data_IF_219035467107
#
_entry.id   IF_219035467107
#
_cell.length_a   1.000
_cell.length_b   1.000
_cell.length_c   1.000
_cell.angle_alpha   90.00
_cell.angle_beta   90.00
_cell.angle_gamma   90.00
#
_symmetry.space_group_name_H-M   'P 1'
#
loop_
_entity.id
_entity.type
_entity.pdbx_description
1 polymer ?
#
# COMPACT_ATOMS: atom_id res chain seq x y z
N UNK A 1 -15.04 -18.25 -3.09
CA UNK A 1 -13.86 -17.19 -3.05
C UNK A 1 -13.17 -17.97 -2.94
N UNK A 2 -12.08 -18.37 -3.97
CA UNK A 2 -10.39 -18.59 -3.93
C UNK A 2 -9.77 -17.51 -2.83
N UNK A 3 -8.45 -18.71 -2.10
CA UNK A 3 -7.25 -17.96 -1.29
C UNK A 3 -7.26 -16.56 -1.96
N UNK A 4 -6.71 -16.50 -3.23
CA UNK A 4 -6.22 -14.98 -3.81
C UNK A 4 -7.07 -14.44 -4.19
N UNK A 5 -8.08 -14.28 -4.11
CA UNK A 5 -9.13 -13.64 -4.34
C UNK A 5 -9.57 -12.88 -2.73
N UNK A 6 -9.70 -14.04 -2.10
CA UNK A 6 -9.36 -13.39 -0.78
C UNK A 6 -8.19 -12.51 0.05
N UNK A 7 -6.83 -12.77 -0.69
CA UNK A 7 -5.85 -11.22 -0.22
C UNK A 7 -6.52 -10.59 -0.93
N UNK A 8 -6.60 -10.60 -2.48
CA UNK A 8 -6.68 -9.47 -3.16
C UNK A 8 -7.78 -8.39 -2.71
N UNK A 9 -9.37 -9.10 -1.51
CA UNK A 9 -10.13 -8.21 -1.17
C UNK A 9 -9.53 -7.75 0.03
N UNK A 10 -8.66 -7.97 0.79
CA UNK A 10 -7.87 -7.72 1.71
C UNK A 10 -7.51 -6.36 1.92
N UNK A 11 -6.39 -6.61 0.80
CA UNK A 11 -5.55 -5.65 -0.15
C UNK A 11 -6.45 -4.39 0.10
N UNK A 12 -7.59 -4.81 -1.15
CA UNK A 12 -8.29 -3.71 -1.00
C UNK A 12 -9.34 -3.26 -0.18
N UNK A 13 -9.70 -3.40 0.73
CA UNK A 13 -10.13 -2.81 2.15
C UNK A 13 -8.83 -2.47 2.74
N UNK A 14 -7.87 -2.41 2.69
CA UNK A 14 -6.82 -1.24 2.96
C UNK A 14 -6.53 -0.20 1.72
N UNK A 15 -6.76 -0.93 1.28
CA UNK A 15 -6.76 0.25 -0.21
C UNK A 15 -7.62 1.82 -0.30
N UNK A 16 -9.22 1.51 0.23
CA UNK A 16 -10.11 1.85 0.79
C UNK A 16 -9.64 2.93 1.99
N UNK A 17 -9.41 2.11 2.74
CA UNK A 17 -8.69 3.04 4.24
C UNK A 17 -7.90 3.61 3.61
N UNK A 18 -6.88 4.02 2.73
CA UNK A 18 -5.72 5.13 2.28
C UNK A 18 -6.75 5.99 1.59
N UNK A 19 -7.68 5.85 1.08
CA UNK A 19 -8.87 6.61 0.43
C UNK A 19 -9.20 7.34 1.80
N UNK A 20 -9.63 6.96 2.01
CA UNK A 20 -10.28 7.90 3.74
C UNK A 20 -9.60 8.41 4.01
N UNK A 21 -8.25 8.05 4.57
CA UNK A 21 -7.35 8.98 5.24
C UNK A 21 -6.91 10.04 4.64
N UNK A 22 -6.75 10.18 3.11
CA UNK A 22 -6.16 11.02 2.41
C UNK A 22 -7.42 12.30 2.57
N UNK A 23 -8.45 11.52 1.99
CA UNK A 23 -10.24 12.75 2.30
C UNK A 23 -10.67 13.55 3.47
N UNK A 24 -10.25 12.68 4.41
CA UNK A 24 -9.75 12.83 6.02
C UNK A 24 -10.93 12.13 7.33
N UNK A 25 -10.39 12.21 8.17
CA UNK A 25 -10.58 11.13 9.16
C UNK A 25 -11.74 12.41 9.97
N UNK A 26 -13.12 11.48 10.62
CA UNK A 26 -13.32 12.46 11.41
C UNK A 26 -13.28 12.63 12.91
N UNK A 27 -12.77 14.39 13.26
CA UNK A 27 -11.95 14.31 14.32
C UNK A 27 -13.21 14.07 15.45
N UNK A 28 -12.21 13.11 16.65
CA UNK A 28 -12.98 13.10 17.69
C UNK A 28 -13.54 11.19 17.80
N UNK A 29 -13.26 11.09 16.47
CA UNK A 29 -13.51 9.38 16.36
C UNK A 29 -12.22 8.44 16.99
N UNK A 30 -12.73 7.80 17.31
CA UNK A 30 -11.50 6.81 18.06
C UNK A 30 -10.59 6.68 17.06
N UNK A 31 -10.13 6.86 15.78
CA UNK A 31 -9.08 6.53 15.18
C UNK A 31 -7.91 7.72 15.26
N UNK A 32 -6.88 7.50 15.78
CA UNK A 32 -4.84 7.84 15.82
C UNK A 32 -4.60 8.26 14.52
N UNK A 33 -3.81 9.10 14.73
CA UNK A 33 -2.65 8.92 13.34
C UNK A 33 -1.85 7.85 12.91
N UNK A 34 -1.34 7.79 14.61
CA UNK A 34 -0.99 6.08 14.00
C UNK A 34 -1.27 4.62 13.55
N UNK A 35 -3.30 5.03 13.95
CA UNK A 35 -3.92 4.12 13.20
C UNK A 35 -3.86 4.36 11.76
N UNK A 36 -3.83 5.79 11.04
CA UNK A 36 -3.95 5.88 10.41
C UNK A 36 -2.70 5.43 9.19
N UNK A 37 -1.45 5.06 10.32
CA UNK A 37 -0.42 5.12 9.10
C UNK A 37 -0.06 3.51 9.69
N UNK A 38 -0.30 2.85 10.41
CA UNK A 38 -0.34 1.02 10.58
C UNK A 38 -1.33 0.85 9.12
N UNK A 39 -2.47 1.64 9.21
CA UNK A 39 -3.52 1.31 8.26
C UNK A 39 -2.47 1.25 6.60
N UNK A 40 -2.05 2.83 6.61
CA UNK A 40 -1.12 2.52 5.31
C UNK A 40 0.14 1.09 5.27
N UNK A 41 0.61 1.12 6.39
CA UNK A 41 1.75 0.16 6.04
C UNK A 41 1.14 -0.92 6.07
N UNK A 42 -0.39 -1.49 6.42
CA UNK A 42 -1.09 -2.81 6.28
C UNK A 42 -1.09 -2.85 4.82
N UNK A 43 -1.67 -1.90 4.12
CA UNK A 43 -1.97 -1.85 2.85
C UNK A 43 -0.42 -2.49 1.75
N UNK A 44 0.57 -1.62 1.86
CA UNK A 44 1.95 -2.21 1.26
C UNK A 44 2.69 -3.91 1.81
N UNK A 45 2.04 -4.02 3.02
CA UNK A 45 1.92 -5.47 3.47
C UNK A 45 1.29 -7.03 2.48
N UNK A 46 0.22 -6.10 2.60
CA UNK A 46 -1.18 -7.38 2.13
C UNK A 46 -0.64 -7.34 0.51
N UNK A 47 -0.96 -6.07 -0.15
CA UNK A 47 -0.42 -5.68 -1.72
C UNK A 47 0.89 -6.57 -1.56
N UNK A 48 2.19 -6.60 -1.18
CA UNK A 48 3.22 -7.26 -1.07
C UNK A 48 3.02 -9.12 -1.23
N UNK A 49 2.59 -9.43 -0.17
CA UNK A 49 1.69 -10.59 0.16
C UNK A 49 1.38 -11.37 -0.65
N UNK A 50 0.75 -10.43 -1.60
CA UNK A 50 -0.35 -10.79 -3.04
C UNK A 50 -0.01 -12.23 -3.83
N UNK A 51 1.16 -11.72 -4.03
CA UNK A 51 2.13 -12.77 -5.11
C UNK A 51 2.09 -14.17 -4.49
N UNK A 52 2.54 -14.37 -2.88
CA UNK A 52 2.65 -15.60 -2.58
C UNK A 52 1.34 -16.27 -2.40
N UNK A 53 0.26 -15.70 -2.58
CA UNK A 53 -1.04 -16.26 -2.19
C UNK A 53 -1.11 -16.28 -3.52
N UNK A 54 -1.02 -15.77 -4.65
CA UNK A 54 -1.17 -16.25 -6.09
C UNK A 54 -0.32 -17.82 -6.47
N UNK A 55 1.26 -17.52 -5.85
CA UNK A 55 2.00 -18.74 -6.20
C UNK A 55 1.35 -19.97 -5.61
N UNK A 56 0.89 -20.01 -4.76
CA UNK A 56 0.66 -21.18 -3.84
C UNK A 56 -1.24 -21.39 -3.63
N UNK A 57 -2.16 -20.43 -4.46
CA UNK A 57 -3.58 -21.15 -4.58
C UNK A 57 -3.57 -22.01 -5.55
N UNK A 58 -3.67 -23.17 -5.40
CA UNK A 58 -4.35 -24.21 -6.32
C UNK A 58 -5.33 -23.25 -7.71
N UNK A 59 -6.08 -23.01 -7.28
CA UNK A 59 -7.14 -22.66 -7.90
C UNK A 59 -6.49 -21.17 -9.13
N UNK A 60 -5.33 -20.28 -8.38
CA UNK A 60 -5.24 -19.86 -9.32
C UNK A 60 -3.92 -20.72 -10.18
N UNK A 61 -4.83 -20.91 -12.02
CA UNK A 61 -4.24 -21.72 -12.83
C UNK A 61 -3.55 -20.59 -14.00
N UNK A 62 -3.86 -19.30 -14.01
CA UNK A 62 -3.66 -18.10 -15.14
C UNK A 62 -1.92 -17.99 -15.59
N UNK A 63 -1.88 -18.13 -14.47
CA UNK A 63 0.34 -17.71 -14.66
C UNK A 63 0.53 -19.00 -13.73
N UNK A 64 2.01 -19.28 -13.94
CA UNK A 64 3.33 -20.17 -13.31
C UNK A 64 3.28 -19.12 -12.06
N UNK A 65 4.08 -20.06 -10.85
CA UNK A 65 5.29 -19.22 -10.12
C UNK A 65 5.87 -17.99 -10.52
N UNK A 66 6.67 -18.77 -11.31
CA UNK A 66 7.65 -17.36 -12.04
C UNK A 66 7.18 -16.97 -12.72
N UNK A 67 5.88 -16.57 -13.62
CA UNK A 67 5.28 -15.62 -14.00
C UNK A 67 4.95 -14.77 -12.85
N UNK A 68 4.40 -15.18 -12.11
CA UNK A 68 3.87 -14.07 -10.66
C UNK A 68 5.58 -13.65 -9.98
N UNK A 69 6.63 -14.28 -9.87
CA UNK A 69 7.48 -13.54 -9.57
C UNK A 69 8.67 -12.49 -10.58
N UNK A 70 8.30 -12.65 -11.92
CA UNK A 70 9.14 -12.13 -13.13
C UNK A 70 8.00 -10.67 -12.83
N UNK A 71 6.98 -11.00 -12.74
CA UNK A 71 5.58 -9.92 -13.01
C UNK A 71 6.43 -8.84 -11.68
N UNK A 72 6.30 -9.49 -10.77
CA UNK A 72 6.71 -8.50 -9.60
C UNK A 72 8.23 -7.57 -9.83
N UNK A 73 8.99 -8.60 -10.09
CA UNK A 73 10.38 -7.88 -10.65
C UNK A 73 10.62 -7.11 -11.35
N UNK A 74 9.75 -6.88 -12.56
CA UNK A 74 9.40 -5.92 -14.02
C UNK A 74 9.13 -4.89 -13.49
N UNK A 75 7.97 -4.90 -12.48
CA UNK A 75 7.07 -4.16 -12.41
C UNK A 75 7.65 -2.55 -11.09
N UNK A 76 7.90 -1.78 -11.27
CA UNK A 76 9.00 -0.59 -10.29
C UNK A 76 7.92 -0.82 -9.39
N UNK A 77 6.43 -0.20 -9.55
CA UNK A 77 5.47 0.20 -8.14
C UNK A 77 5.85 -1.10 -7.21
N UNK A 78 5.55 -2.24 -7.55
CA UNK A 78 5.67 -3.43 -6.97
C UNK A 78 6.75 -3.85 -6.50
N UNK A 79 8.18 -3.49 -7.01
CA UNK A 79 9.54 -3.13 -6.50
C UNK A 79 9.55 -2.54 -4.78
N UNK A 80 9.22 -0.79 -5.29
CA UNK A 80 8.55 -0.23 -4.54
C UNK A 80 7.85 -0.53 -2.99
N UNK A 81 6.88 -0.78 -3.42
CA UNK A 81 6.29 -2.25 -2.25
C UNK A 81 6.31 -2.98 -1.99
N UNK A 82 7.78 -3.77 -2.44
CA UNK A 82 8.17 -4.61 -1.48
C UNK A 82 9.39 -4.22 -0.03
N UNK A 83 10.24 -2.73 -0.80
CA UNK A 83 10.83 -2.16 -0.10
C UNK A 83 9.95 -1.46 0.92
N UNK A 84 8.73 -1.06 0.70
CA UNK A 84 8.18 -0.24 1.43
C UNK A 84 8.59 -1.34 2.91
N UNK A 85 6.95 -2.86 2.50
CA UNK A 85 6.51 -3.77 3.08
C UNK A 85 8.02 -4.58 4.12
N UNK A 86 9.42 -4.42 3.15
CA UNK A 86 10.87 -4.75 4.60
C UNK A 86 10.95 -3.73 5.71
N UNK A 87 11.13 -2.47 4.30
CA UNK A 87 11.33 -1.33 5.45
C UNK A 87 10.41 -1.01 7.23
N UNK A 88 9.38 -1.73 7.04
CA UNK A 88 8.49 -1.44 8.47
C UNK A 88 8.83 -2.68 8.98
N UNK A 89 9.29 -3.95 8.24
CA UNK A 89 9.41 -4.83 9.39
C UNK A 89 10.91 -4.78 10.19
N UNK A 90 12.08 -4.23 9.10
CA UNK A 90 13.06 -3.86 9.72
C UNK A 90 13.87 -2.42 9.70
N UNK A 91 14.11 -2.07 10.53
CA UNK A 91 14.36 -0.35 11.41
C UNK A 91 15.63 -0.37 9.94
N UNK A 92 16.53 -1.43 9.60
CA UNK A 92 17.54 -0.49 8.28
C UNK A 92 17.31 -2.15 7.19
N UNK A 93 17.31 -1.43 5.93
CA UNK A 93 17.30 -2.21 4.69
C UNK A 93 18.97 -2.36 4.57
N UNK A 94 19.17 -3.99 4.78
CA UNK A 94 20.26 -4.41 4.31
C UNK A 94 20.76 -4.14 2.64
N UNK A 95 19.37 -3.86 2.05
CA UNK A 95 19.38 -3.98 0.89
C UNK A 95 17.99 -3.96 0.29
N UNK A 96 18.06 -3.29 -1.25
CA UNK A 96 16.55 -2.55 -1.90
C UNK A 96 16.27 -3.62 -3.14
N UNK A 97 15.20 -3.81 -3.39
CA UNK A 97 14.86 -4.43 -4.67
C UNK A 97 14.65 -3.50 -5.67
N UNK A 98 14.02 -2.38 -5.42
CA UNK A 98 13.53 -0.82 -6.17
C UNK A 98 15.42 -0.28 -6.88
N UNK A 99 16.10 -0.52 -5.83
CA UNK A 99 17.22 0.43 -6.26
C UNK A 99 17.75 1.44 -5.48
N UNK A 100 16.35 1.55 -4.80
CA UNK A 100 16.93 2.96 -3.80
C UNK A 100 16.00 2.63 -2.55
N UNK A 101 16.63 3.24 -1.23
CA UNK A 101 15.84 2.92 -0.17
C UNK A 101 15.21 4.00 0.00
N UNK A 102 13.78 3.56 0.27
CA UNK A 102 12.36 4.29 0.36
C UNK A 102 12.49 4.80 1.62
N UNK A 103 12.22 6.64 1.71
CA UNK A 103 12.25 7.57 2.69
C UNK A 103 10.85 8.20 2.93
N UNK A 104 9.99 7.67 4.42
CA UNK A 104 9.27 8.36 4.75
C UNK A 104 9.37 9.51 5.29
N UNK A 105 8.56 10.92 4.55
CA UNK A 105 9.03 12.06 5.10
C UNK A 105 7.76 12.54 6.03
N UNK A 106 7.25 14.00 6.27
CA UNK A 106 6.20 13.79 6.90
C UNK A 106 5.26 13.52 6.71
N UNK A 107 4.22 13.50 7.68
CA UNK A 107 2.88 13.33 7.72
C UNK A 107 1.92 14.50 7.32
N UNK A 108 1.43 15.05 6.14
CA UNK A 108 0.68 15.97 6.11
C UNK A 108 -0.44 16.16 6.85
N UNK A 109 -0.92 17.22 7.69
CA UNK A 109 -1.88 17.13 8.61
C UNK A 109 -2.63 18.37 7.66
N UNK A 110 -3.90 18.43 7.04
CA UNK A 110 -4.99 19.49 7.15
C UNK A 110 -6.17 19.09 7.62
N UNK A 111 -6.41 19.94 8.27
CA UNK A 111 -7.97 20.29 8.99
C UNK A 111 -8.92 20.75 8.21
N UNK A 112 -9.85 20.31 7.90
CA UNK A 112 -11.17 20.92 7.25
C UNK A 112 -12.19 20.90 7.64
N UNK A 113 -13.56 21.42 7.65
CA UNK A 113 -14.46 21.73 8.36
C UNK A 113 -16.02 21.31 7.52
N UNK A 114 -16.17 20.44 7.73
CA UNK A 114 -17.47 20.26 6.73
C UNK A 114 -18.74 20.91 7.32
N UNK A 115 -19.39 21.30 8.46
CA UNK A 115 -19.73 21.90 9.43
C UNK A 115 -19.31 22.35 10.91
N UNK A 116 -20.21 23.31 11.56
CA UNK A 116 -20.25 23.39 12.62
C UNK A 116 -19.49 22.36 13.83
N UNK A 117 -20.47 21.04 13.25
CA UNK A 117 -19.80 19.68 14.59
C UNK A 117 -18.96 18.95 13.39
N UNK A 118 -19.21 19.29 12.55
CA UNK A 118 -17.67 18.10 11.45
C UNK A 118 -16.68 18.66 10.69
N UNK A 119 -15.98 18.15 11.86
CA UNK A 119 -13.95 18.70 12.08
C UNK A 119 -13.41 17.32 11.25
N UNK A 120 -12.98 17.23 9.72
CA UNK A 120 -11.76 16.22 9.43
C UNK A 120 -10.60 16.71 9.31
N UNK A 121 -10.13 15.45 9.41
CA UNK A 121 -8.03 15.68 9.29
C UNK A 121 -7.98 14.96 8.24
N UNK A 122 -7.24 15.34 7.89
CA UNK A 122 -6.58 14.37 6.49
C UNK A 122 -5.16 14.14 6.92
N UNK A 123 -4.71 13.03 6.18
CA UNK A 123 -3.68 12.61 6.87
C UNK A 123 -2.87 12.19 5.48
N UNK A 124 -1.35 12.52 5.21
CA UNK A 124 -0.68 12.48 3.46
C UNK A 124 0.86 11.66 4.29
N UNK A 125 0.90 10.80 4.42
CA UNK A 125 2.21 10.19 4.60
C UNK A 125 2.86 10.25 2.69
N UNK A 126 3.80 10.93 2.98
CA UNK A 126 5.24 11.15 1.70
C UNK A 126 6.23 10.38 1.53
N UNK A 127 6.16 9.30 0.87
CA UNK A 127 7.64 8.48 0.14
C UNK A 127 8.23 9.22 -0.29
N UNK A 128 9.72 9.20 -0.21
CA UNK A 128 10.63 10.11 -1.10
C UNK A 128 11.49 8.57 -1.53
N UNK A 129 11.13 8.14 -3.10
CA UNK A 129 11.91 7.10 -3.47
C UNK A 129 12.70 7.81 -4.63
N UNK A 130 14.37 7.37 -4.92
CA UNK A 130 14.72 7.68 -6.31
C UNK A 130 14.27 9.33 -6.64
N UNK A 131 14.99 10.00 -5.92
CA UNK A 131 14.81 11.65 -5.97
C UNK A 131 13.21 12.08 -6.11
N UNK A 132 12.34 10.79 -6.22
CA UNK A 132 11.07 11.49 -6.27
C UNK A 132 10.39 11.07 -5.11
N UNK A 133 8.97 12.84 -4.84
CA UNK A 133 8.07 12.22 -3.31
C UNK A 133 6.51 12.08 -4.02
N UNK A 134 6.30 11.07 -3.44
CA UNK A 134 4.76 10.72 -3.71
C UNK A 134 3.98 10.35 -2.58
N UNK A 135 2.78 10.60 -2.48
CA UNK A 135 1.86 9.94 -1.39
C UNK A 135 1.94 8.59 -1.63
N UNK A 136 1.65 7.97 0.14
CA UNK A 136 1.53 6.56 -0.33
C UNK A 136 0.03 6.22 -0.82
N UNK A 137 -0.71 7.18 -0.82
CA UNK A 137 -1.75 6.66 -1.67
C UNK A 137 -1.80 6.68 -3.51
N UNK A 138 -1.03 7.52 -3.84
CA UNK A 138 -0.57 7.37 -5.49
C UNK A 138 0.23 6.16 -5.65
N UNK A 139 1.14 6.09 -4.88
CA UNK A 139 1.69 4.59 -5.16
C UNK A 139 1.08 3.75 -4.94
N UNK A 140 0.52 3.16 -3.49
CA UNK A 140 -0.79 2.44 -3.81
C UNK A 140 -1.63 2.27 -4.76
N UNK A 141 -2.12 3.58 -5.29
CA UNK A 141 -3.10 3.45 -7.02
C UNK A 141 -2.32 2.39 -7.79
N UNK A 142 -0.77 2.51 -8.13
CA UNK A 142 0.08 2.43 -9.10
C UNK A 142 0.04 0.82 -8.84
N UNK A 143 0.31 0.40 -7.78
CA UNK A 143 -0.05 -1.24 -7.06
C UNK A 143 -1.34 -1.82 -7.55
N UNK A 144 -2.38 -1.22 -7.20
CA UNK A 144 -3.62 -2.01 -7.72
C UNK A 144 -3.97 -2.23 -8.92
N UNK A 145 -3.19 -0.94 -10.00
CA UNK A 145 -3.67 -1.18 -11.25
C UNK A 145 -2.40 -2.26 -11.95
N UNK A 146 -1.12 -2.56 -10.96
CA UNK A 146 -0.35 -3.07 -11.56
C UNK A 146 -1.21 -5.03 -11.52
N UNK A 147 -1.57 -5.25 -10.19
CA UNK A 147 -2.32 -6.53 -10.31
C UNK A 147 -3.36 -6.48 -10.86
N UNK A 148 -4.50 -5.42 -11.02
CA UNK A 148 -5.46 -5.70 -12.06
C UNK A 148 -5.08 -5.95 -13.48
N UNK A 149 -4.22 -5.38 -13.69
CA UNK A 149 -4.03 -5.91 -15.20
C UNK A 149 -3.10 -7.05 -15.07
N UNK A 150 -2.60 -7.67 -14.10
CA UNK A 150 -2.09 -9.15 -14.13
C UNK A 150 -2.97 -10.30 -13.57
N UNK A 151 -4.06 -9.84 -13.17
CA UNK A 151 -5.18 -10.58 -12.75
C UNK A 151 -6.10 -10.71 -14.01
N UNK A 152 -6.36 -9.88 -15.08
CA UNK A 152 -7.13 -9.92 -16.30
C UNK A 152 -6.34 -11.42 -16.96
#
# INVERSE_FOLDING_TARGET
MTHHEFQYQRMMRYFHRLEQIEFGVKLGSERRGDDCIDDIFAFFLNCYHLKDWLKNDPAFTKRTKQQVEDYVKTTPCLLLCADICHATKHLMLRGTRSGSVPRFEDINLTAFEGGPLDKHVAYQLVIEHAGKKQTALAIARECVRAWDSFLL
#
